data_IF_848888397035
#
_entry.id   IF_848888397035
#
_cell.length_a   1.000
_cell.length_b   1.000
_cell.length_c   1.000
_cell.angle_alpha   90.00
_cell.angle_beta   90.00
_cell.angle_gamma   90.00
#
_symmetry.space_group_name_H-M   'P 1'
#
loop_
_entity.id
_entity.type
_entity.pdbx_description
1 polymer ?
#
# COMPACT_ATOMS: atom_id res chain seq x y z
N UNK A 1 15.36 3.79 -24.63
CA UNK A 1 15.06 5.17 -23.20
C UNK A 1 14.00 5.35 -23.98
N UNK A 2 13.05 6.22 -23.09
CA UNK A 2 12.22 6.83 -22.90
C UNK A 2 11.87 8.10 -22.93
N UNK A 3 11.35 8.87 -23.26
CA UNK A 3 12.05 10.81 -23.47
C UNK A 3 10.17 10.96 -22.89
N UNK A 4 9.04 10.33 -22.95
CA UNK A 4 8.28 11.15 -22.01
C UNK A 4 8.39 11.94 -20.62
N UNK A 5 8.14 13.13 -20.79
CA UNK A 5 8.71 13.94 -19.64
C UNK A 5 8.52 13.66 -18.39
N UNK A 6 7.34 13.52 -17.97
CA UNK A 6 7.09 12.92 -16.46
C UNK A 6 7.11 11.70 -16.05
N UNK A 7 8.67 11.13 -15.67
CA UNK A 7 8.60 9.68 -14.88
C UNK A 7 7.83 8.66 -14.11
N UNK A 8 7.42 9.61 -13.47
CA UNK A 8 6.47 8.88 -12.39
C UNK A 8 4.84 8.53 -12.24
N UNK A 9 4.49 8.84 -13.13
CA UNK A 9 2.97 8.63 -13.40
C UNK A 9 2.83 7.36 -12.79
N UNK A 10 1.77 7.23 -12.37
CA UNK A 10 0.74 5.63 -11.31
C UNK A 10 0.72 4.85 -12.67
N UNK A 11 0.78 3.98 -12.74
CA UNK A 11 0.25 2.97 -13.57
C UNK A 11 -1.06 2.90 -14.51
N UNK A 12 -2.62 3.54 -13.68
CA UNK A 12 -3.57 4.01 -13.89
C UNK A 12 -3.21 5.43 -14.91
N UNK A 13 -2.22 6.63 -14.56
CA UNK A 13 -2.32 7.44 -15.79
C UNK A 13 -1.35 6.93 -17.05
N UNK A 14 -0.80 5.72 -16.98
CA UNK A 14 -0.14 5.50 -18.27
C UNK A 14 -1.36 5.29 -19.23
N UNK A 15 -2.25 4.17 -18.54
CA UNK A 15 -3.18 3.72 -19.15
C UNK A 15 -4.11 5.12 -19.86
N UNK A 16 -4.37 6.14 -18.97
CA UNK A 16 -5.09 7.19 -19.07
C UNK A 16 -4.68 8.03 -20.08
N UNK A 17 -3.46 8.03 -20.23
CA UNK A 17 -2.54 8.70 -21.68
C UNK A 17 -2.71 7.91 -22.73
N UNK A 18 -3.16 6.39 -22.69
CA UNK A 18 -3.21 5.88 -24.11
C UNK A 18 -4.51 5.57 -24.33
N UNK A 19 -5.51 5.86 -23.34
CA UNK A 19 -6.92 6.44 -23.79
C UNK A 19 -6.91 8.11 -24.59
N UNK A 20 -6.22 8.78 -23.99
CA UNK A 20 -6.01 10.24 -24.64
C UNK A 20 -5.39 10.19 -26.04
N UNK A 21 -4.14 9.02 -25.98
CA UNK A 21 -3.62 9.52 -27.22
C UNK A 21 -4.40 8.35 -28.55
N UNK A 22 -4.98 7.82 -27.71
CA UNK A 22 -5.83 7.04 -28.46
C UNK A 22 -7.41 7.81 -29.38
N UNK A 23 -7.80 8.47 -28.30
CA UNK A 23 -9.18 9.44 -28.63
C UNK A 23 -8.78 10.26 -29.65
N UNK A 24 -7.62 10.79 -29.28
CA UNK A 24 -7.13 11.69 -30.45
C UNK A 24 -6.98 11.30 -32.01
N UNK A 25 -5.92 10.10 -32.02
CA UNK A 25 -5.64 9.66 -33.09
C UNK A 25 -6.39 9.11 -33.78
N UNK A 26 -7.95 8.37 -33.28
CA UNK A 26 -9.05 7.75 -33.63
C UNK A 26 -10.06 9.18 -34.28
N UNK A 27 -9.77 10.43 -34.13
CA UNK A 27 -10.75 11.28 -33.69
C UNK A 27 -11.95 11.29 -33.52
N UNK A 28 -12.14 10.23 -32.49
CA UNK A 28 -13.18 9.87 -32.33
C UNK A 28 -13.95 11.05 -30.40
N UNK A 29 -14.74 11.62 -31.21
CA UNK A 29 -15.71 12.17 -29.96
C UNK A 29 -16.75 11.20 -29.36
N UNK A 30 -16.48 9.82 -29.41
CA UNK A 30 -17.57 9.13 -28.48
C UNK A 30 -16.80 8.51 -27.54
N UNK A 31 -15.47 8.91 -27.13
CA UNK A 31 -14.54 9.04 -25.99
C UNK A 31 -13.84 9.83 -25.36
N UNK A 32 -14.90 10.84 -24.57
CA UNK A 32 -14.23 11.90 -23.94
C UNK A 32 -13.27 11.07 -22.84
N UNK A 33 -11.72 11.72 -22.72
CA UNK A 33 -11.06 10.80 -21.30
C UNK A 33 -11.59 11.13 -19.94
N UNK A 34 -11.50 12.27 -20.09
CA UNK A 34 -12.28 13.38 -18.75
C UNK A 34 -13.52 12.43 -17.92
N UNK A 35 -13.80 11.72 -18.72
CA UNK A 35 -14.64 10.72 -17.70
C UNK A 35 -14.21 9.78 -17.05
N UNK A 36 -13.13 9.17 -17.13
CA UNK A 36 -11.86 8.29 -16.42
C UNK A 36 -11.19 8.86 -15.20
N UNK A 37 -11.50 10.53 -15.31
CA UNK A 37 -10.41 10.92 -13.98
C UNK A 37 -10.48 10.98 -12.79
N UNK A 38 -11.83 10.32 -12.04
CA UNK A 38 -12.30 9.52 -11.16
C UNK A 38 -11.32 8.37 -10.54
N UNK A 39 -11.21 7.15 -12.10
CA UNK A 39 -10.22 6.32 -11.84
C UNK A 39 -8.85 6.58 -11.77
N UNK A 40 -8.72 7.69 -12.29
CA UNK A 40 -7.12 8.25 -12.62
C UNK A 40 -7.27 8.54 -11.39
N UNK A 41 -7.90 9.35 -10.52
CA UNK A 41 -7.33 9.99 -9.24
C UNK A 41 -7.48 8.85 -8.23
N UNK A 42 -8.32 7.59 -8.32
CA UNK A 42 -8.43 6.59 -7.29
C UNK A 42 -7.26 5.96 -7.39
N UNK A 43 -6.62 5.62 -8.29
CA UNK A 43 -5.38 4.04 -9.02
C UNK A 43 -4.47 5.33 -8.93
N UNK A 44 -4.34 6.46 -8.29
CA UNK A 44 -2.91 7.23 -8.36
C UNK A 44 -2.57 7.60 -7.30
N UNK A 45 -3.80 7.65 -5.97
CA UNK A 45 -3.87 7.82 -4.83
C UNK A 45 -3.31 6.62 -4.01
N UNK A 46 -4.08 5.90 -4.82
CA UNK A 46 -3.63 4.02 -3.81
C UNK A 46 -2.42 3.43 -4.33
N UNK A 47 -2.03 3.82 -5.67
CA UNK A 47 -0.61 3.61 -5.75
C UNK A 47 0.59 4.54 -5.11
N UNK A 48 0.03 5.52 -3.93
CA UNK A 48 1.08 6.17 -3.28
C UNK A 48 2.17 6.80 -4.18
N UNK A 49 1.84 7.41 -5.34
CA UNK A 49 3.22 8.06 -5.84
C UNK A 49 3.19 9.68 -5.39
N UNK A 50 4.48 10.03 -6.23
CA UNK A 50 4.26 11.51 -5.77
C UNK A 50 3.22 12.44 -6.32
N UNK A 51 3.23 13.47 -5.96
CA UNK A 51 1.63 14.25 -6.37
C UNK A 51 2.32 15.40 -6.64
N UNK A 52 3.01 15.35 -7.26
CA UNK A 52 4.18 16.51 -8.28
C UNK A 52 3.51 16.35 -10.00
N UNK A 53 3.50 17.57 -10.86
CA UNK A 53 3.40 17.40 -12.00
C UNK A 53 2.02 17.08 -12.27
N UNK A 54 2.04 16.10 -13.30
CA UNK A 54 0.80 15.52 -13.72
C UNK A 54 -0.05 14.72 -13.02
N UNK A 55 0.95 14.09 -11.96
CA UNK A 55 -0.02 13.53 -10.94
C UNK A 55 -0.62 14.78 -10.09
N UNK A 56 -0.47 15.37 -9.61
CA UNK A 56 -0.95 16.43 -8.93
C UNK A 56 -2.01 17.31 -9.78
N UNK A 57 -2.03 17.06 -11.14
CA UNK A 57 -2.96 17.55 -11.94
C UNK A 57 -4.35 16.67 -12.62
N UNK A 58 -3.91 15.47 -12.71
CA UNK A 58 -4.71 14.48 -12.62
C UNK A 58 -5.45 13.78 -11.31
N UNK A 59 -4.81 14.05 -10.49
CA UNK A 59 -5.88 13.63 -8.68
C UNK A 59 -6.50 14.73 -8.43
N UNK A 60 -6.41 16.32 -8.60
CA UNK A 60 -7.00 17.60 -8.49
C UNK A 60 -7.81 17.36 -9.23
N UNK A 61 -8.47 17.20 -10.29
CA UNK A 61 -9.46 17.01 -11.36
C UNK A 61 -9.94 15.53 -11.10
N UNK A 62 -9.72 14.60 -11.14
CA UNK A 62 -10.30 13.45 -10.66
C UNK A 62 -11.08 13.31 -9.68
N UNK A 63 -10.10 14.28 -8.27
CA UNK A 63 -10.99 14.22 -7.16
C UNK A 63 -12.26 15.10 -7.13
N UNK A 64 -12.37 15.91 -7.83
CA UNK A 64 -13.33 16.90 -8.30
C UNK A 64 -14.58 16.22 -9.23
N UNK A 65 -14.18 15.20 -10.11
CA UNK A 65 -14.84 14.10 -10.90
C UNK A 65 -15.06 13.32 -9.97
N UNK A 66 -14.62 12.23 -8.99
CA UNK A 66 -15.19 11.25 -8.24
C UNK A 66 -15.98 12.10 -7.22
N UNK A 67 -16.42 13.19 -6.79
CA UNK A 67 -17.77 13.71 -6.31
C UNK A 67 -18.68 13.49 -6.92
N UNK A 68 -19.27 13.57 -7.96
CA UNK A 68 -19.71 13.67 -8.99
C UNK A 68 -19.48 12.66 -9.93
N UNK A 69 -19.44 11.31 -9.90
CA UNK A 69 -18.58 10.54 -10.59
C UNK A 69 -20.02 9.64 -11.44
N UNK A 70 -19.55 9.41 -12.69
CA UNK A 70 -21.02 8.83 -13.40
C UNK A 70 -20.78 7.19 -13.19
N UNK A 71 -19.47 6.59 -12.67
CA UNK A 71 -19.58 5.68 -12.46
C UNK A 71 -20.34 4.89 -10.95
N UNK A 72 -21.45 4.36 -11.97
CA UNK A 72 -22.29 3.39 -10.56
C UNK A 72 -21.34 2.55 -9.13
N UNK A 73 -19.85 1.89 -9.79
CA UNK A 73 -19.32 0.91 -8.65
C UNK A 73 -18.86 2.21 -7.86
N UNK A 74 -18.29 3.34 -8.16
CA UNK A 74 -17.83 4.32 -7.14
C UNK A 74 -19.02 5.26 -6.44
N UNK A 75 -20.01 5.30 -7.00
CA UNK A 75 -20.88 6.14 -6.26
C UNK A 75 -21.68 5.01 -5.61
N UNK A 76 -21.91 4.13 -5.46
CA UNK A 76 -22.41 2.79 -4.82
C UNK A 76 -21.29 2.75 -3.62
N UNK A 77 -20.04 3.06 -3.66
CA UNK A 77 -19.09 3.13 -2.56
C UNK A 77 -18.87 3.98 -1.67
N UNK A 78 -18.83 4.99 -2.16
CA UNK A 78 -19.07 6.27 -1.86
C UNK A 78 -20.56 6.68 -0.66
N UNK A 79 -21.42 5.91 -1.42
CA UNK A 79 -22.99 5.92 -0.51
C UNK A 79 -22.71 4.94 1.02
N UNK A 80 -22.09 4.03 0.59
CA UNK A 80 -21.65 3.00 1.64
C UNK A 80 -20.90 3.58 2.72
N UNK A 81 -19.93 4.30 2.39
CA UNK A 81 -18.90 4.65 3.58
C UNK A 81 -19.03 6.39 3.69
N UNK A 82 -20.55 6.46 3.38
CA UNK A 82 -21.24 7.72 4.27
C UNK A 82 -20.07 8.98 4.00
N UNK A 83 -19.90 9.00 2.33
CA UNK A 83 -19.29 9.96 1.28
C UNK A 83 -20.01 10.78 0.36
N UNK A 84 -20.81 9.79 0.03
CA UNK A 84 -21.77 10.77 -1.24
C UNK A 84 -22.40 11.77 -0.47
N UNK A 85 -22.13 12.91 -1.70
CA UNK A 85 -22.30 14.62 -2.00
C UNK A 85 -20.97 15.32 -0.89
N UNK A 86 -20.45 14.57 -0.35
CA UNK A 86 -19.23 15.97 -0.52
C UNK A 86 -17.67 15.62 -0.98
N UNK A 87 -17.29 17.10 -0.30
CA UNK A 87 -16.04 16.84 -0.73
C UNK A 87 -15.11 15.36 -0.64
N UNK A 88 -14.52 15.28 -1.38
CA UNK A 88 -13.32 14.03 -1.31
C UNK A 88 -12.23 14.64 -1.58
N UNK A 89 -11.56 14.18 -0.11
CA UNK A 89 -9.79 14.62 0.13
C UNK A 89 -9.47 13.35 -0.38
N UNK A 90 -7.96 13.58 -0.84
CA UNK A 90 -6.92 12.36 -0.89
C UNK A 90 -6.89 11.41 0.08
N UNK A 91 -7.15 12.30 1.54
CA UNK A 91 -6.86 10.98 2.87
C UNK A 91 -8.43 10.60 2.59
N UNK A 92 -9.26 10.61 2.34
CA UNK A 92 -10.50 9.89 2.10
C UNK A 92 -10.31 8.73 1.21
N UNK A 93 -9.84 9.02 0.06
CA UNK A 93 -9.15 8.45 -1.25
C UNK A 93 -8.45 7.29 -0.60
N UNK A 94 -7.30 7.23 0.20
CA UNK A 94 -6.30 6.80 0.21
C UNK A 94 -6.60 5.71 1.47
N UNK A 95 -7.28 6.40 2.35
CA UNK A 95 -7.40 5.52 3.88
C UNK A 95 -8.89 4.83 3.82
N UNK A 96 -10.08 5.28 3.11
CA UNK A 96 -11.06 5.03 3.14
C UNK A 96 -11.45 4.19 1.55
N UNK A 97 -11.74 4.65 0.37
CA UNK A 97 -12.19 4.13 -0.65
C UNK A 97 -10.75 2.75 -0.99
N UNK A 98 -9.76 3.24 -1.74
CA UNK A 98 -8.84 2.73 -1.91
C UNK A 98 -8.77 1.27 -1.28
N UNK A 99 -8.13 1.22 0.18
CA UNK A 99 -8.20 -0.37 1.29
C UNK A 99 -9.73 -0.57 1.07
N UNK A 100 -10.62 -0.39 0.71
CA UNK A 100 -11.86 -1.48 0.01
C UNK A 100 -11.35 -2.18 -0.98
N UNK A 101 -11.63 -1.19 -1.61
CA UNK A 101 -11.01 -2.28 -3.10
C UNK A 101 -9.87 -3.52 -2.95
N UNK A 102 -8.46 -2.71 -2.16
CA UNK A 102 -7.78 -3.35 -1.98
C UNK A 102 -7.68 -4.50 -0.56
N UNK A 103 -9.05 -4.52 -0.41
CA UNK A 103 -8.62 -5.79 1.10
C UNK A 103 -9.19 -7.27 0.66
N UNK A 104 -9.41 -7.68 -0.99
CA UNK A 104 -9.18 -9.17 -1.83
C UNK A 104 -7.90 -8.67 -1.89
N UNK A 105 -7.44 -10.03 -1.60
CA UNK A 105 -5.73 -10.65 -2.18
C UNK A 105 -6.12 -10.76 -4.27
N UNK A 106 -4.70 -10.29 -4.57
CA UNK A 106 -4.73 -9.91 -5.80
C UNK A 106 -5.51 -10.77 -6.97
N UNK A 107 -5.84 -12.07 -6.68
CA UNK A 107 -6.74 -12.87 -7.76
C UNK A 107 -8.13 -12.17 -7.82
N UNK A 108 -8.56 -12.02 -6.12
CA UNK A 108 -9.77 -11.57 -5.50
C UNK A 108 -10.53 -10.55 -5.96
N UNK A 109 -9.02 -9.58 -5.92
CA UNK A 109 -9.19 -8.02 -6.92
C UNK A 109 -9.62 -7.92 -7.93
N UNK A 110 -9.25 -8.42 -8.77
CA UNK A 110 -9.19 -8.78 -10.06
C UNK A 110 -10.81 -9.12 -10.48
N UNK A 111 -11.27 -9.76 -9.55
CA UNK A 111 -12.85 -10.26 -9.61
C UNK A 111 -14.22 -9.16 -9.69
N UNK A 112 -13.61 -9.03 -8.24
CA UNK A 112 -14.65 -8.51 -7.32
C UNK A 112 -14.66 -6.65 -7.17
N UNK A 113 -13.31 -6.09 -7.64
CA UNK A 113 -12.70 -4.97 -7.34
C UNK A 113 -13.15 -4.28 -8.65
N UNK A 114 -12.87 -4.84 -10.04
CA UNK A 114 -12.87 -4.49 -11.65
C UNK A 114 -14.57 -4.57 -11.73
N UNK A 115 -15.27 -5.56 -11.33
CA UNK A 115 -16.51 -6.17 -11.49
C UNK A 115 -17.39 -5.09 -10.81
N UNK A 116 -16.74 -4.20 -9.77
CA UNK A 116 -17.66 -3.42 -8.80
C UNK A 116 -17.33 -1.92 -10.31
N UNK A 117 -16.16 -1.44 -10.64
CA UNK A 117 -15.79 -0.12 -11.38
C UNK A 117 -16.77 -0.78 -12.58
N UNK A 118 -16.64 -1.84 -13.02
CA UNK A 118 -17.59 -1.83 -14.03
C UNK A 118 -19.07 -2.49 -14.76
N UNK A 119 -19.96 -2.78 -13.04
CA UNK A 119 -21.05 -2.73 -12.80
C UNK A 119 -21.99 -1.46 -13.70
N UNK A 120 -23.30 -1.87 -14.26
CA UNK A 120 -24.23 -1.01 -14.53
C UNK A 120 -25.45 -1.43 -14.13
N UNK A 121 -25.28 -2.71 -13.37
CA UNK A 121 -26.56 -2.83 -12.34
C UNK A 121 -26.33 -2.84 -10.91
N UNK A 122 -27.04 -1.72 -10.25
CA UNK A 122 -27.61 -1.01 -8.99
C UNK A 122 -27.44 -2.39 -8.09
N UNK A 123 -27.83 -3.07 -8.17
CA UNK A 123 -28.40 -4.27 -7.08
C UNK A 123 -27.02 -4.76 -7.07
N UNK A 124 -26.54 -5.79 -8.24
CA UNK A 124 -24.71 -6.18 -8.28
C UNK A 124 -23.80 -5.05 -7.78
N UNK A 125 -23.92 -3.83 -7.74
CA UNK A 125 -22.63 -2.74 -7.50
C UNK A 125 -22.81 -2.78 -6.21
N UNK A 126 -24.27 -2.56 -5.31
CA UNK A 126 -24.05 -2.80 -3.61
C UNK A 126 -23.85 -3.94 -3.40
N UNK A 127 -23.85 -5.29 -3.80
CA UNK A 127 -23.52 -6.51 -3.34
C UNK A 127 -22.37 -6.48 -3.55
N UNK A 128 -21.54 -6.07 -4.63
CA UNK A 128 -20.13 -6.01 -4.79
C UNK A 128 -19.69 -5.19 -3.66
N UNK A 129 -19.86 -4.28 -4.02
CA UNK A 129 -18.96 -2.95 -2.56
C UNK A 129 -19.58 -3.45 -1.25
N UNK A 130 -20.56 -4.25 -0.89
CA UNK A 130 -21.18 -4.46 0.77
C UNK A 130 -20.26 -5.35 0.96
N UNK A 131 -20.06 -6.87 -0.37
CA UNK A 131 -18.94 -7.51 0.24
C UNK A 131 -17.45 -7.38 0.26
N UNK A 132 -16.87 -6.22 -0.63
CA UNK A 132 -15.66 -5.62 -0.22
C UNK A 132 -15.58 -5.13 1.03
N UNK A 133 -16.45 -3.57 1.74
CA UNK A 133 -16.39 -3.41 2.87
C UNK A 133 -16.56 -4.40 3.74
N UNK A 134 -17.15 -5.53 3.82
CA UNK A 134 -16.82 -6.41 4.74
C UNK A 134 -15.82 -6.98 4.73
N UNK A 135 -14.87 -7.60 3.71
CA UNK A 135 -13.74 -7.92 3.76
C UNK A 135 -12.92 -7.04 4.25
N UNK A 136 -12.82 -5.92 3.88
CA UNK A 136 -11.89 -4.73 4.67
C UNK A 136 -11.68 -4.46 5.73
N UNK A 137 -13.17 -4.34 6.83
CA UNK A 137 -13.75 -5.01 8.34
C UNK A 137 -12.85 -5.72 8.54
N UNK A 138 -13.20 -7.24 8.36
CA UNK A 138 -12.00 -8.35 8.81
C UNK A 138 -11.06 -8.19 8.53
N UNK A 139 -10.11 -7.47 7.54
CA UNK A 139 -8.80 -7.12 7.04
C UNK A 139 -8.22 -6.59 8.32
N UNK A 140 -9.17 -5.24 8.87
CA UNK A 140 -8.67 -4.29 9.66
C UNK A 140 -9.11 -5.11 11.21
N UNK A 141 -9.81 -5.80 11.42
CA UNK A 141 -9.95 -6.32 12.42
C UNK A 141 -8.66 -7.55 12.98
N UNK A 142 -8.31 -8.35 11.74
CA UNK A 142 -7.33 -9.02 11.57
C UNK A 142 -6.00 -8.46 11.82
N UNK A 143 -5.48 -7.36 11.47
CA UNK A 143 -4.63 -6.06 11.62
C UNK A 143 -4.24 -5.58 12.84
N UNK A 144 -5.27 -5.27 13.33
CA UNK A 144 -5.13 -4.54 14.57
C UNK A 144 -4.90 -6.15 15.79
N UNK A 145 -5.86 -7.56 15.70
CA UNK A 145 -5.26 -8.20 16.31
C UNK A 145 -3.99 -8.54 15.79
N UNK A 146 -3.22 -8.41 15.07
CA UNK A 146 -2.22 -9.40 14.79
C UNK A 146 -0.71 -8.11 14.96
N UNK A 147 -0.90 -6.67 14.69
CA UNK A 147 -0.48 -5.49 15.38
C UNK A 147 -0.48 -6.08 17.29
N UNK A 148 -1.31 -5.56 17.75
CA UNK A 148 -1.24 -5.96 19.65
C UNK A 148 -0.65 -7.03 19.63
N UNK A 149 -0.44 -8.03 18.91
CA UNK A 149 -0.18 -9.93 19.48
C UNK A 149 1.70 -9.34 18.84
N UNK A 150 1.84 -8.48 18.37
CA UNK A 150 3.50 -8.23 17.28
C UNK A 150 3.93 -7.69 18.28
N UNK A 151 3.02 -6.56 18.81
CA UNK A 151 4.10 -5.61 20.30
C UNK A 151 3.92 -6.62 21.50
N UNK A 152 3.00 -7.27 21.53
CA UNK A 152 3.32 -8.17 22.79
C UNK A 152 4.42 -9.10 22.51
N UNK A 153 4.63 -9.39 21.88
CA UNK A 153 5.81 -10.43 21.09
C UNK A 153 7.22 -9.80 21.43
N UNK A 154 7.26 -8.56 21.07
CA UNK A 154 8.59 -7.83 21.13
C UNK A 154 9.29 -8.22 22.10
N UNK A 155 10.66 -8.83 22.09
CA UNK A 155 11.87 -8.37 23.11
C UNK A 155 11.89 -6.69 24.01
N UNK A 156 12.28 -7.06 25.09
CA UNK A 156 12.43 -5.76 26.31
C UNK A 156 13.57 -4.74 25.15
N UNK A 157 14.80 -5.54 24.77
CA UNK A 157 15.96 -5.36 23.68
C UNK A 157 15.82 -5.67 22.72
N UNK A 158 15.43 -4.76 21.54
CA UNK A 158 15.37 -4.60 20.24
C UNK A 158 17.07 -4.37 19.52
N UNK A 159 17.08 -6.11 18.82
CA UNK A 159 17.90 -5.91 17.76
C UNK A 159 17.69 -4.66 16.22
N UNK A 160 18.60 -4.39 15.65
CA UNK A 160 18.38 -3.27 14.16
C UNK A 160 17.25 -4.40 13.37
N UNK A 161 17.62 -5.68 13.72
CA UNK A 161 16.19 -6.27 12.73
C UNK A 161 15.20 -7.10 14.08
N UNK A 162 13.53 -6.32 13.66
CA UNK A 162 12.52 -7.27 13.90
C UNK A 162 11.84 -8.11 13.61
N UNK A 163 12.29 -9.47 13.55
CA UNK A 163 12.12 -11.07 13.05
C UNK A 163 11.22 -11.25 14.24
N UNK A 164 9.46 -11.49 13.86
CA UNK A 164 8.15 -12.19 14.67
C UNK A 164 7.92 -13.05 13.70
N UNK A 165 7.15 -13.79 14.36
CA UNK A 165 6.27 -15.07 13.72
C UNK A 165 5.30 -16.25 14.90
N UNK A 166 4.39 -16.08 14.53
CA UNK A 166 3.16 -16.64 15.83
C UNK A 166 2.30 -17.74 14.07
N UNK A 167 1.52 -18.64 15.33
CA UNK A 167 0.54 -19.63 14.54
C UNK A 167 -0.46 -18.94 14.58
N UNK A 168 -1.59 -19.05 13.12
CA UNK A 168 -2.51 -17.71 13.39
C UNK A 168 -2.60 -17.04 12.96
N UNK A 169 -1.69 -16.74 12.02
CA UNK A 169 -1.34 -15.06 11.79
C UNK A 169 -1.86 -15.05 10.23
N UNK A 170 -2.74 -14.57 9.35
CA UNK A 170 -3.10 -14.45 8.83
C UNK A 170 -2.40 -13.86 7.14
N UNK A 171 -1.85 -15.01 6.09
CA UNK A 171 -0.82 -14.36 5.42
C UNK A 171 -0.93 -13.30 4.32
N UNK A 172 -2.38 -12.61 4.26
CA UNK A 172 -2.64 -11.46 3.45
C UNK A 172 -2.62 -10.03 4.26
N UNK A 173 -2.30 -10.41 5.48
CA UNK A 173 -1.97 -9.37 6.31
C UNK A 173 -0.68 -8.88 7.09
N UNK A 174 -0.12 -10.16 7.49
CA UNK A 174 1.36 -9.96 7.43
C UNK A 174 1.85 -8.73 7.09
N UNK A 175 1.78 -8.38 5.81
CA UNK A 175 2.75 -7.39 5.47
C UNK A 175 2.03 -5.41 5.74
N UNK A 176 1.11 -5.60 6.38
CA UNK A 176 0.64 -4.21 7.00
C UNK A 176 1.27 -4.37 8.17
N UNK A 177 1.22 -5.42 9.20
CA UNK A 177 1.53 -5.94 10.80
C UNK A 177 3.37 -5.43 10.07
N UNK A 178 3.88 -5.68 9.04
CA UNK A 178 5.11 -5.38 9.15
C UNK A 178 5.77 -4.13 8.48
N UNK A 179 4.81 -3.10 8.36
CA UNK A 179 4.57 -1.73 7.83
C UNK A 179 4.50 -1.21 9.03
N UNK A 180 3.71 -1.51 10.38
CA UNK A 180 3.09 -1.11 11.53
C UNK A 180 4.60 -0.90 12.48
N UNK A 181 4.69 -2.43 12.70
CA UNK A 181 5.98 -2.48 13.12
C UNK A 181 7.46 -1.43 12.81
N UNK A 182 7.62 -1.52 11.70
CA UNK A 182 8.35 -0.48 10.98
C UNK A 182 8.34 0.67 11.17
N UNK A 183 7.21 0.86 11.52
CA UNK A 183 6.35 2.36 10.97
C UNK A 183 6.76 2.93 12.86
N UNK A 184 6.67 2.12 13.52
CA UNK A 184 6.53 2.55 15.38
C UNK A 184 7.88 2.52 16.09
N UNK A 185 8.64 1.70 15.13
CA UNK A 185 9.91 1.20 16.06
C UNK A 185 11.19 1.64 14.69
N UNK A 186 11.03 1.90 13.62
CA UNK A 186 11.74 2.23 12.81
C UNK A 186 13.15 1.69 12.36
N UNK A 187 12.51 -0.05 12.17
CA UNK A 187 13.57 -1.15 12.66
C UNK A 187 13.22 -1.64 10.90
N UNK A 188 13.92 -2.63 10.04
CA UNK A 188 13.92 -3.24 9.01
C UNK A 188 12.73 -4.37 10.21
N UNK A 189 12.04 -4.81 9.61
CA UNK A 189 10.98 -5.45 10.68
C UNK A 189 10.48 -6.73 9.02
N UNK A 190 10.54 -8.43 9.65
CA UNK A 190 9.68 -9.45 9.00
C UNK A 190 8.48 -10.08 9.95
N UNK A 191 7.47 -10.68 9.41
CA UNK A 191 6.79 -10.63 9.98
C UNK A 191 6.46 -12.20 9.09
N UNK A 192 6.39 -13.20 9.72
CA UNK A 192 5.91 -14.34 9.69
C UNK A 192 4.72 -15.20 9.65
N UNK A 193 3.55 -15.42 8.99
CA UNK A 193 2.38 -17.07 9.40
C UNK A 193 3.32 -17.86 9.05
N UNK A 194 2.79 -18.44 10.31
CA UNK A 194 3.32 -19.94 10.11
C UNK A 194 2.14 -21.03 9.79
N UNK A 195 2.68 -21.87 9.31
CA UNK A 195 1.50 -22.90 8.14
C UNK A 195 2.39 -24.28 8.75
N UNK A 196 1.73 -25.34 9.58
CA UNK A 196 2.48 -26.34 9.19
C UNK A 196 4.35 -26.58 9.44
N UNK A 197 5.39 -26.82 8.72
CA UNK A 197 6.54 -26.69 8.68
C UNK A 197 7.01 -25.50 8.31
N UNK A 198 6.40 -25.03 7.12
CA UNK A 198 6.40 -23.71 6.70
C UNK A 198 6.24 -22.48 7.45
N UNK A 199 6.50 -21.51 6.34
CA UNK A 199 6.38 -19.82 6.80
C UNK A 199 6.67 -19.09 6.30
N UNK A 200 5.55 -18.33 5.71
CA UNK A 200 5.18 -16.87 5.00
C UNK A 200 5.43 -15.32 5.52
N UNK A 201 6.59 -14.93 4.82
CA UNK A 201 7.04 -13.69 5.24
C UNK A 201 7.02 -12.87 4.68
N UNK A 202 6.36 -11.43 5.59
CA UNK A 202 6.62 -10.38 4.49
C UNK A 202 7.91 -9.59 5.40
N UNK A 203 8.44 -8.33 4.67
CA UNK A 203 9.74 -7.75 5.11
C UNK A 203 9.30 -6.37 4.48
N UNK A 204 9.51 -5.64 5.38
CA UNK A 204 9.81 -4.34 5.44
C UNK A 204 11.03 -3.19 6.00
N UNK A 205 11.30 -2.47 5.39
CA UNK A 205 12.78 -1.79 5.26
C UNK A 205 12.98 -0.48 6.01
N UNK A 206 14.23 0.10 6.17
CA UNK A 206 14.15 1.41 6.40
C UNK A 206 14.95 1.67 5.14
N UNK A 207 15.19 3.10 5.04
CA UNK A 207 15.96 3.52 3.60
C UNK A 207 17.60 3.01 3.64
N UNK A 208 18.29 3.18 4.99
CA UNK A 208 19.58 2.78 5.44
C UNK A 208 19.73 1.04 4.86
N UNK A 209 18.67 0.83 5.05
CA UNK A 209 18.87 -1.27 5.03
C UNK A 209 18.27 -1.79 3.76
N UNK A 210 18.96 -2.49 2.86
CA UNK A 210 18.43 -3.08 1.89
C UNK A 210 17.99 -4.73 2.31
N UNK A 211 16.39 -4.91 2.93
CA UNK A 211 15.69 -5.82 3.13
C UNK A 211 16.34 -7.26 1.88
N UNK A 212 16.07 -6.82 0.82
CA UNK A 212 16.24 -7.66 -0.27
C UNK A 212 17.41 -8.20 -0.37
N UNK A 213 18.33 -7.24 -0.21
CA UNK A 213 19.62 -7.97 -0.19
C UNK A 213 20.53 -8.68 1.11
N UNK A 214 19.79 -8.41 2.24
CA UNK A 214 19.87 -8.82 3.14
C UNK A 214 19.44 -10.49 3.15
N UNK A 215 17.95 -10.98 2.57
CA UNK A 215 17.31 -11.88 2.39
C UNK A 215 18.40 -12.43 1.37
N UNK A 216 18.93 -12.02 0.21
CA UNK A 216 19.68 -13.05 -0.66
C UNK A 216 21.21 -13.60 0.25
N UNK A 217 21.87 -12.80 1.01
CA UNK A 217 22.87 -13.34 1.45
C UNK A 217 22.24 -14.40 2.66
N UNK A 218 21.07 -14.75 2.85
CA UNK A 218 20.39 -15.89 3.51
C UNK A 218 19.71 -16.91 2.87
N UNK A 219 19.96 -16.82 1.09
CA UNK A 219 19.40 -18.01 0.80
C UNK A 219 19.35 -18.95 0.63
N UNK A 220 20.31 -19.80 1.16
CA UNK A 220 20.50 -21.18 2.31
C UNK A 220 18.99 -21.24 3.07
N UNK A 221 18.62 -20.92 3.13
CA UNK A 221 17.71 -20.50 4.59
C UNK A 221 16.31 -20.66 4.19
N UNK A 222 16.37 -20.29 2.75
CA UNK A 222 14.81 -20.06 1.95
C UNK A 222 14.27 -20.92 0.74
N UNK A 223 12.90 -21.04 0.95
CA UNK A 223 12.67 -21.58 -0.15
C UNK A 223 12.13 -20.78 -1.49
N UNK A 224 11.81 -19.62 -1.12
CA UNK A 224 12.07 -18.53 -1.96
C UNK A 224 11.38 -17.17 -1.61
N UNK A 225 11.97 -16.07 -2.82
CA UNK A 225 12.09 -15.07 -1.58
C UNK A 225 12.04 -13.89 -3.14
N UNK A 226 10.92 -13.08 -2.93
CA UNK A 226 11.10 -11.21 -3.98
C UNK A 226 11.12 -10.40 -3.19
N UNK A 227 11.20 -9.27 -4.05
CA UNK A 227 10.94 -7.73 -4.15
C UNK A 227 11.83 -7.20 -4.37
N UNK A 228 11.87 -6.18 -3.85
CA UNK A 228 12.84 -4.71 -3.90
C UNK A 228 13.25 -4.39 -2.56
N UNK A 229 14.12 -3.11 -2.57
CA UNK A 229 15.32 -2.52 -1.93
C UNK A 229 14.24 -2.42 -0.28
N UNK A 230 13.19 -1.93 -0.21
CA UNK A 230 12.05 -1.65 0.97
C UNK A 230 11.57 -2.43 1.21
N UNK A 231 10.92 -3.34 0.35
CA UNK A 231 10.21 -4.78 0.62
C UNK A 231 10.07 -6.39 -0.11
N UNK A 232 10.15 -7.40 0.78
CA UNK A 232 10.44 -8.24 0.07
C UNK A 232 8.89 -9.72 0.56
N UNK A 233 8.99 -10.30 -0.13
CA UNK A 233 7.96 -11.59 0.37
C UNK A 233 8.98 -12.94 0.58
N UNK A 234 9.05 -14.08 1.33
CA UNK A 234 9.71 -15.05 1.54
C UNK A 234 8.75 -16.55 1.72
N UNK A 235 9.84 -17.35 1.67
CA UNK A 235 8.86 -18.37 2.22
C UNK A 235 10.13 -19.17 2.59
N UNK A 236 9.87 -20.35 3.97
CA UNK A 236 11.11 -20.80 4.72
C UNK A 236 10.61 -21.86 5.18
N UNK A 237 10.79 -22.97 5.83
CA UNK A 237 10.77 -24.24 7.36
C UNK A 237 11.01 -22.82 8.17
N UNK A 238 9.96 -23.40 9.08
CA UNK A 238 9.67 -22.67 10.40
C UNK A 238 10.86 -22.89 11.54
N UNK A 239 11.62 -24.01 11.16
CA UNK A 239 12.92 -24.49 11.54
C UNK A 239 14.06 -23.17 11.28
N UNK A 240 13.95 -22.71 10.08
CA UNK A 240 15.20 -21.55 9.93
C UNK A 240 14.62 -20.52 10.57
N UNK A 241 13.56 -19.89 11.03
CA UNK A 241 13.50 -18.83 11.52
C UNK A 241 14.93 -18.29 12.31
N UNK A 242 14.94 -18.90 13.57
CA UNK A 242 15.97 -18.15 14.86
C UNK A 242 17.44 -18.09 14.10
N UNK A 243 17.70 -19.31 12.50
CA UNK A 243 18.59 -18.57 12.48
C UNK A 243 18.77 -17.31 11.06
N UNK A 244 17.87 -17.39 10.51
CA UNK A 244 17.61 -16.18 10.10
C UNK A 244 17.29 -14.71 10.48
N UNK A 245 16.53 -14.99 11.69
CA UNK A 245 16.72 -13.45 12.58
C UNK A 245 18.45 -13.70 13.08
N UNK A 246 18.84 -14.26 13.39
CA UNK A 246 20.76 -14.28 13.90
C UNK A 246 21.31 -13.27 13.05
N UNK A 247 21.36 -14.05 11.76
CA UNK A 247 21.90 -13.37 9.90
C UNK A 247 21.68 -11.73 9.95
N UNK A 248 20.31 -11.89 9.93
CA UNK A 248 19.80 -10.73 9.55
C UNK A 248 20.30 -9.40 10.51
N UNK A 249 20.42 -9.66 12.05
CA UNK A 249 20.56 -8.35 12.82
C UNK A 249 22.27 -8.51 12.74
N UNK A 250 23.24 -9.20 12.37
CA UNK A 250 24.88 -9.80 12.21
C UNK A 250 24.88 -8.50 11.21
N UNK A 251 23.76 -8.67 9.74
CA UNK A 251 24.49 -7.91 8.92
C UNK A 251 23.87 -6.53 8.59
N UNK A 252 23.09 -6.54 9.19
CA UNK A 252 22.76 -5.42 9.90
C UNK A 252 23.35 -4.19 11.42
N UNK A 253 24.04 -4.86 12.00
CA UNK A 253 24.85 -4.36 13.18
C UNK A 253 26.61 -4.06 11.92
N UNK A 254 26.20 -4.56 10.87
CA UNK A 254 27.93 -3.96 10.15
C UNK A 254 27.50 -2.79 9.22
N UNK A 255 26.66 -3.03 8.85
CA UNK A 255 25.36 -1.63 8.15
C UNK A 255 25.14 -0.45 8.63
N UNK A 256 23.96 -0.81 10.11
CA UNK A 256 23.27 0.35 10.61
C UNK A 256 23.78 0.90 11.94
N UNK A 257 24.60 1.91 11.65
CA UNK A 257 24.37 2.60 13.26
C UNK A 257 23.12 2.89 13.84
N UNK A 258 23.27 3.18 15.41
CA UNK A 258 22.46 3.46 16.30
C UNK A 258 21.19 5.06 15.86
N UNK A 259 22.10 5.19 15.32
CA UNK A 259 21.57 7.25 14.90
C UNK A 259 20.88 6.83 13.39
N UNK A 260 21.02 5.59 12.44
CA UNK A 260 20.01 4.67 11.54
C UNK A 260 18.70 4.76 11.98
N UNK A 261 18.40 4.30 13.74
CA UNK A 261 17.53 3.46 13.77
C UNK A 261 16.80 4.60 14.76
N UNK A 262 17.03 6.25 14.52
CA UNK A 262 16.01 7.20 15.13
C UNK A 262 15.39 7.93 13.37
N UNK A 263 13.98 7.89 13.63
CA UNK A 263 13.35 8.69 12.15
C UNK A 263 14.09 9.92 12.34
N UNK A 264 14.34 10.20 10.96
CA UNK A 264 15.02 11.48 10.85
C UNK A 264 13.82 11.97 9.91
N UNK A 265 13.85 13.35 10.56
CA UNK A 265 12.50 14.41 9.63
C UNK A 265 13.01 15.72 8.99
N UNK A 266 12.88 15.69 7.92
CA UNK A 266 13.16 16.54 6.60
C UNK A 266 12.37 18.19 7.26
N UNK A 267 13.34 19.12 7.45
CA UNK A 267 12.74 20.68 8.13
C UNK A 267 12.57 21.55 6.92
N UNK A 268 11.37 21.71 6.12
CA UNK A 268 11.42 22.44 5.03
C UNK A 268 12.00 23.96 5.37
N UNK A 269 11.38 24.40 6.16
CA UNK A 269 11.83 26.04 7.04
C UNK A 269 11.91 26.24 8.16
N UNK A 270 12.48 26.89 8.89
CA UNK A 270 12.44 27.44 10.11
C UNK A 270 11.50 28.69 10.00
N UNK A 271 10.76 28.48 10.82
CA UNK A 271 9.52 30.31 11.14
C UNK A 271 9.70 30.85 12.00
N UNK A 272 9.62 31.77 12.51
CA UNK A 272 9.51 32.71 13.51
C UNK A 272 8.03 32.85 14.62
N UNK A 273 7.49 32.52 15.42
CA UNK A 273 6.62 32.86 15.77
C UNK A 273 5.63 33.68 15.51
N UNK A 274 6.31 35.13 15.33
CA UNK A 274 5.73 36.28 14.79
C UNK A 274 5.16 36.23 13.44
N UNK A 275 6.06 35.19 12.52
CA UNK A 275 5.69 35.21 11.44
C UNK A 275 4.40 34.40 11.04
N UNK A 276 3.72 33.48 12.29
CA UNK A 276 2.22 32.41 12.73
C UNK A 276 1.27 33.55 12.16
N UNK A 277 0.43 33.72 11.03
CA UNK A 277 -1.00 34.31 11.29
C UNK A 277 -1.67 33.70 11.50
N UNK A 278 -2.68 33.36 12.39
CA UNK A 278 -4.01 32.64 12.87
C UNK A 278 -4.40 32.76 11.33
N UNK A 279 -4.69 32.05 10.10
CA UNK A 279 -5.46 31.75 8.85
C UNK A 279 -6.11 30.49 8.79
#
# INVERSE_FOLDING_TARGET
DCSYPFKELAGVGVAFKLVQALAQKLSSTAVDPSEYLDLVALGTIADVVSLKDENRVLVKLGLERLQQSSNLGLRTLLSLVGLSGKEITEGQVGFILAPRLNACGRLSLARKAVKLLLSTNARESFQLAKNLDRENVDRRRTQERMCKEAEELLPQEKGPVIVLSKSGWHAGVIGLVASYIREKYFRPTVIFSLDADQAKGSARSIPEFSIFNALKKCEDLLLSFGGHRMAAGTRMLKKNIPELRKRLNELADEILSPENLIPSYFIDAEVNLEELQNR
#
